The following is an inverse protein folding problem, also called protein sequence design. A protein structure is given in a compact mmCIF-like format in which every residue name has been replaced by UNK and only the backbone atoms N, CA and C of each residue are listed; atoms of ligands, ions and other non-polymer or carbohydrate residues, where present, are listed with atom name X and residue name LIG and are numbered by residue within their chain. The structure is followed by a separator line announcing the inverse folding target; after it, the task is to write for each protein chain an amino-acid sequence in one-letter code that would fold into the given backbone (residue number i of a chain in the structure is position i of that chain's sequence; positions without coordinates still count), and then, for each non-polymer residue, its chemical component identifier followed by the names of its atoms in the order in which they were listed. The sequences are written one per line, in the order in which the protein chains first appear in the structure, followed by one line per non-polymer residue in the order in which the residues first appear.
data_IF_307606003733
#
_entry.id   IF_307606003733
#
_cell.length_a   1.000
_cell.length_b   1.000
_cell.length_c   1.000
_cell.angle_alpha   90.00
_cell.angle_beta   90.00
_cell.angle_gamma   90.00
#
_symmetry.space_group_name_H-M   'P 1'
#
loop_
_entity.id
_entity.type
_entity.pdbx_description
1 polymer ?
#
# COMPACT_ATOMS: atom_id res chain seq x y z
N UNK A 1 3.63 19.42 9.32
CA UNK A 1 2.11 18.95 9.05
C UNK A 1 2.79 18.17 7.81
N UNK A 2 1.96 16.85 7.68
CA UNK A 2 1.58 15.88 6.57
C UNK A 2 2.12 16.60 5.65
N UNK A 3 1.35 17.43 5.24
CA UNK A 3 0.90 18.34 3.52
C UNK A 3 2.73 18.79 3.26
N UNK A 4 3.01 19.39 4.01
CA UNK A 4 4.17 19.72 3.81
C UNK A 4 5.68 18.95 3.70
N UNK A 5 5.20 17.85 4.15
CA UNK A 5 5.94 16.81 4.09
C UNK A 5 5.92 16.00 2.48
N UNK A 6 4.24 15.85 2.46
CA UNK A 6 3.94 15.49 1.01
C UNK A 6 4.54 16.32 -0.03
N UNK A 7 4.49 17.36 -0.14
CA UNK A 7 4.52 18.28 -1.10
C UNK A 7 6.26 18.03 -1.68
N UNK A 8 6.81 17.44 -0.82
CA UNK A 8 8.22 17.26 -0.99
C UNK A 8 8.62 16.11 -2.19
N UNK A 9 6.90 15.38 -2.65
CA UNK A 9 7.13 14.06 -3.38
C UNK A 9 6.56 14.20 -4.48
N UNK A 10 6.76 13.97 -5.63
CA UNK A 10 5.91 14.54 -7.00
C UNK A 10 4.76 13.30 -7.21
N UNK A 11 4.73 12.20 -6.32
CA UNK A 11 3.97 11.23 -6.42
C UNK A 11 3.72 10.43 -5.15
N UNK A 12 2.51 10.23 -5.08
CA UNK A 12 1.95 8.97 -3.88
C UNK A 12 1.59 7.67 -4.41
N UNK A 13 1.80 6.43 -3.85
CA UNK A 13 1.67 5.33 -3.90
C UNK A 13 0.77 4.67 -3.10
N UNK A 14 -0.36 4.07 -3.25
CA UNK A 14 -1.42 3.57 -2.19
C UNK A 14 -1.85 1.81 -2.69
N UNK A 15 -1.68 1.20 -1.49
CA UNK A 15 -2.72 -0.02 -1.89
C UNK A 15 -4.70 0.13 -1.36
N UNK A 16 -5.41 0.31 -2.34
CA UNK A 16 -6.49 0.99 -2.07
C UNK A 16 -7.13 2.11 -1.13
N UNK A 17 -5.95 3.11 -1.35
CA UNK A 17 -6.10 4.36 -0.85
C UNK A 17 -7.17 5.11 -1.18
N UNK A 18 -7.59 5.12 -2.29
CA UNK A 18 -8.79 5.95 -3.16
C UNK A 18 -9.76 5.49 -2.58
N UNK A 19 -10.00 4.15 -2.12
CA UNK A 19 -11.46 3.62 -1.50
C UNK A 19 -11.38 3.64 0.31
N UNK A 20 -10.12 3.96 0.74
CA UNK A 20 -9.56 3.72 2.31
C UNK A 20 -9.29 4.58 3.24
N UNK A 21 -7.70 5.12 2.43
CA UNK A 21 -6.72 6.07 3.30
C UNK A 21 -7.31 7.44 2.93
N UNK A 22 -7.33 8.18 1.85
CA UNK A 22 -7.83 9.22 1.65
C UNK A 22 -8.88 9.53 1.86
N UNK A 23 -10.22 9.16 1.62
CA UNK A 23 -11.07 9.49 2.16
C UNK A 23 -11.33 9.95 3.73
N UNK A 24 -10.18 8.37 4.81
CA UNK A 24 -10.33 8.80 6.04
C UNK A 24 -9.15 9.78 6.62
N UNK A 25 -8.52 9.82 5.69
CA UNK A 25 -7.87 11.15 6.14
C UNK A 25 -8.27 12.68 5.70
N UNK A 26 -8.90 12.91 4.89
CA UNK A 26 -10.19 13.35 4.43
C UNK A 26 -10.97 14.04 5.75
N UNK A 27 -11.61 12.76 6.20
CA UNK A 27 -12.45 12.92 6.51
C UNK A 27 -12.13 13.31 8.31
N UNK A 28 -11.20 12.17 8.79
CA UNK A 28 -10.71 12.81 10.60
C UNK A 28 -9.56 13.62 10.81
N UNK A 29 -8.80 13.76 9.49
CA UNK A 29 -7.52 14.46 9.69
C UNK A 29 -7.39 15.97 9.16
N UNK A 30 -8.91 16.31 7.97
CA UNK A 30 -8.66 17.13 7.30
C UNK A 30 -7.47 17.43 6.36
N UNK A 31 -6.92 16.28 6.38
CA UNK A 31 -5.46 16.71 5.46
C UNK A 31 -6.36 16.02 3.76
N UNK A 32 -5.61 17.26 2.52
CA UNK A 32 -6.42 17.10 2.00
C UNK A 32 -4.89 16.77 0.61
N UNK A 33 -5.21 15.74 0.15
CA UNK A 33 -3.80 14.94 -0.94
C UNK A 33 -3.94 15.21 -2.16
N UNK A 34 -3.77 16.63 -3.10
CA UNK A 34 -3.18 16.93 -4.31
C UNK A 34 -2.02 16.00 -5.05
N UNK A 35 -1.44 15.62 -4.54
CA UNK A 35 -0.53 15.29 -5.61
C UNK A 35 -1.28 14.08 -6.43
N UNK A 36 -0.57 14.07 -7.68
CA UNK A 36 -0.56 12.70 -8.77
C UNK A 36 -0.66 11.49 -7.92
N UNK A 37 -1.59 10.47 -7.94
CA UNK A 37 -2.08 9.22 -7.28
C UNK A 37 -2.46 8.26 -7.79
N UNK A 38 -1.30 6.92 -7.20
CA UNK A 38 -1.36 5.84 -7.94
C UNK A 38 -1.58 4.52 -6.64
N UNK A 39 -2.86 3.82 -7.20
CA UNK A 39 -3.62 3.05 -6.29
C UNK A 39 -3.22 1.90 -7.27
N UNK A 40 -2.73 0.91 -6.50
CA UNK A 40 -2.21 -0.29 -6.97
C UNK A 40 -3.28 -1.09 -6.97
N UNK A 41 -4.33 -1.36 -6.08
CA UNK A 41 -4.92 -2.25 -5.88
C UNK A 41 -5.24 -2.49 -7.64
N UNK A 42 -6.22 -1.37 -8.03
CA UNK A 42 -7.08 -1.52 -8.92
C UNK A 42 -5.91 -1.46 -10.41
N UNK A 43 -4.82 -1.59 -10.26
CA UNK A 43 -3.72 -2.11 -11.37
C UNK A 43 -3.59 -3.98 -11.29
N UNK A 44 -3.14 -3.86 -9.74
CA UNK A 44 -3.00 -5.30 -9.76
C UNK A 44 -4.04 -6.67 -10.47
N UNK A 45 -5.50 -6.00 -10.14
CA UNK A 45 -6.61 -6.49 -10.80
C UNK A 45 -6.64 -6.48 -12.05
N UNK A 46 -6.43 -5.24 -12.77
CA UNK A 46 -5.72 -5.33 -14.36
C UNK A 46 -5.05 -6.21 -14.58
N UNK A 47 -3.86 -6.43 -13.86
CA UNK A 47 -2.77 -7.60 -14.26
C UNK A 47 -2.64 -8.91 -13.56
N UNK A 48 -4.02 -9.44 -13.12
CA UNK A 48 -4.76 -10.55 -13.17
C UNK A 48 -4.42 -11.20 -11.61
N UNK A 49 -3.59 -9.78 -10.85
CA UNK A 49 -3.73 -10.46 -9.57
C UNK A 49 -4.81 -9.46 -8.55
N UNK A 50 -5.58 -10.88 -7.80
CA UNK A 50 -6.74 -10.40 -7.00
C UNK A 50 -6.76 -10.56 -6.09
N UNK A 51 -7.09 -9.88 -4.84
CA UNK A 51 -7.41 -9.65 -3.66
C UNK A 51 -6.69 -9.11 -2.83
N UNK A 52 -6.26 -8.32 -1.67
CA UNK A 52 -5.83 -7.66 -0.83
C UNK A 52 -4.28 -7.73 -1.17
N UNK A 53 -3.52 -6.48 -0.27
CA UNK A 53 -2.46 -6.59 0.04
C UNK A 53 -1.77 -7.70 0.30
N UNK A 54 -1.83 -8.79 1.18
CA UNK A 54 -1.31 -9.80 1.27
C UNK A 54 -1.54 -11.33 0.59
N UNK A 55 -2.96 -10.86 -0.15
CA UNK A 55 -2.69 -11.99 -0.99
C UNK A 55 -1.86 -11.72 -2.81
N UNK A 56 -2.10 -10.63 -2.82
CA UNK A 56 -1.26 -10.12 -3.95
C UNK A 56 0.38 -10.12 -3.49
N UNK A 57 0.68 -10.10 -2.05
CA UNK A 57 2.10 -10.32 -2.22
C UNK A 57 2.68 -12.15 -1.59
N UNK A 58 1.57 -12.99 -1.95
CA UNK A 58 1.68 -13.95 -1.44
C UNK A 58 2.06 -14.76 -3.11
N UNK A 59 0.79 -14.25 -3.67
CA UNK A 59 1.38 -14.57 -5.54
C UNK A 59 2.34 -14.18 -5.94
N UNK A 60 3.15 -13.12 -5.82
CA UNK A 60 4.18 -12.54 -5.95
C UNK A 60 5.37 -13.17 -5.27
N UNK A 61 5.20 -13.91 -4.34
CA UNK A 61 6.04 -15.00 -3.42
C UNK A 61 7.50 -13.77 -2.77
N UNK A 62 6.47 -12.44 -2.28
CA UNK A 62 6.85 -11.64 -1.29
C UNK A 62 6.86 -11.90 -0.19
N UNK A 63 8.05 -12.18 0.64
CA UNK A 63 8.36 -12.43 2.24
C UNK A 63 7.86 -11.59 3.28
N UNK A 64 7.58 -11.96 3.95
CA UNK A 64 7.42 -11.02 5.56
C UNK A 64 7.90 -11.70 6.72
N UNK A 65 8.65 -10.99 7.75
CA UNK A 65 8.82 -11.31 8.45
C UNK A 65 8.06 -12.67 9.32
N UNK A 66 8.18 -13.49 10.12
CA UNK A 66 7.21 -15.08 10.42
C UNK A 66 6.39 -14.00 11.49
N UNK A 67 7.35 -13.26 13.14
CA UNK A 67 6.38 -12.79 13.88
C UNK A 67 5.21 -11.84 13.25
N UNK A 68 5.60 -11.43 12.25
CA UNK A 68 4.12 -10.35 11.53
C UNK A 68 3.04 -10.99 10.84
N UNK A 69 2.74 -11.39 11.74
CA UNK A 69 1.27 -11.90 11.75
C UNK A 69 -0.16 -11.63 12.33
N UNK A 70 -1.37 -12.15 11.62
CA UNK A 70 -2.53 -11.42 12.37
C UNK A 70 -3.06 -10.06 11.60
N UNK A 71 -4.16 -9.86 12.12
CA UNK A 71 -4.64 -8.53 11.68
C UNK A 71 -4.05 -7.07 12.07
N UNK A 72 -3.60 -5.83 11.18
CA UNK A 72 -2.91 -5.03 12.51
C UNK A 72 -4.26 -3.97 12.63
N UNK A 73 -5.51 -4.53 12.59
CA UNK A 73 -6.95 -3.50 13.10
C UNK A 73 -6.55 -4.19 14.53
N UNK A 74 -6.30 -5.65 14.88
CA UNK A 74 -6.49 -5.94 16.43
C UNK A 74 -5.33 -5.17 17.15
N UNK A 75 -4.42 -5.50 16.13
CA UNK A 75 -2.69 -4.97 16.84
C UNK A 75 -3.20 -3.53 17.49
N UNK A 76 -4.14 -2.91 16.68
CA UNK A 76 -4.17 -1.43 17.24
C UNK A 76 -5.07 -1.08 18.42
N UNK A 77 -6.01 -2.19 18.19
CA UNK A 77 -7.33 -2.08 19.40
C UNK A 77 -6.61 -2.56 20.71
N UNK A 78 -5.81 -3.66 20.57
CA UNK A 78 -5.50 -4.58 21.57
C UNK A 78 -3.84 -3.01 22.23
N UNK A 79 -3.05 -2.32 21.66
CA UNK A 79 -2.71 -1.15 22.19
C UNK A 79 -3.53 0.00 22.81
N UNK A 80 -4.77 0.23 22.02
CA UNK A 80 -5.91 0.95 22.70
C UNK A 80 -6.54 0.57 24.26
N UNK A 81 -6.02 -0.67 24.28
CA UNK A 81 -7.13 -1.34 25.44
C UNK A 81 -6.39 -1.51 26.60
N UNK A 82 -4.81 -1.27 26.41
CA UNK A 82 -3.58 -1.48 27.33
C UNK A 82 -2.83 -0.92 27.21
N UNK A 83 -2.48 0.11 26.59
CA UNK A 83 -1.67 1.00 26.60
C UNK A 83 0.13 0.55 25.97
N UNK A 84 -0.29 -0.81 25.90
CA UNK A 84 0.98 -1.53 25.73
C UNK A 84 2.04 -1.07 24.37
N UNK A 85 3.16 -0.87 24.27
CA UNK A 85 3.90 -0.14 23.27
C UNK A 85 4.34 -1.74 22.73
N UNK A 86 4.69 -2.53 22.71
CA UNK A 86 4.67 -3.93 22.24
C UNK A 86 3.75 -3.97 20.88
N UNK A 87 2.73 -3.62 21.57
CA UNK A 87 1.44 -3.68 20.47
C UNK A 87 1.66 -2.74 18.88
N UNK A 88 2.01 -1.60 19.45
CA UNK A 88 2.13 -0.36 18.41
C UNK A 88 3.50 -0.72 17.67
N UNK A 89 4.70 -1.08 18.33
CA UNK A 89 5.71 -1.06 17.78
C UNK A 89 5.70 -2.72 16.97
N UNK A 90 4.83 -3.32 17.48
CA UNK A 90 4.51 -4.47 15.94
C UNK A 90 3.50 -3.97 15.15
N UNK A 91 2.51 -2.92 15.60
CA UNK A 91 1.45 -2.43 14.26
C UNK A 91 2.87 -1.00 13.41
N UNK A 92 3.70 -0.69 13.82
CA UNK A 92 4.58 0.12 13.02
C UNK A 92 5.75 -0.87 12.47
N UNK A 93 6.21 -1.75 12.41
CA UNK A 93 6.98 -2.99 11.72
C UNK A 93 6.13 -3.36 11.23
N UNK A 94 5.05 -4.04 10.77
CA UNK A 94 3.33 -4.62 10.21
C UNK A 94 3.50 -3.07 8.92
N UNK A 95 2.91 -1.92 9.40
CA UNK A 95 2.90 -0.73 8.57
C UNK A 95 4.28 -1.01 7.56
N UNK A 96 5.45 -0.48 8.06
CA UNK A 96 6.62 -0.69 7.24
C UNK A 96 6.93 -1.97 6.36
N UNK A 97 6.51 -2.98 6.75
CA UNK A 97 6.67 -4.20 5.43
C UNK A 97 5.31 -3.74 4.60
N UNK A 98 4.34 -3.69 4.94
CA UNK A 98 3.73 -2.73 3.72
C UNK A 98 3.93 -1.89 3.04
N UNK A 99 4.96 -0.95 3.40
CA UNK A 99 5.49 -0.40 2.69
C UNK A 99 6.63 -0.53 1.26
N UNK A 100 7.74 -2.00 2.23
CA UNK A 100 8.70 -2.28 1.38
C UNK A 100 7.87 -3.15 0.25
N UNK A 101 6.70 -4.13 0.56
CA UNK A 101 6.22 -4.80 -0.19
C UNK A 101 5.42 -3.30 -1.44
N UNK A 102 5.14 -2.89 -0.99
CA UNK A 102 4.00 -1.96 -2.09
C UNK A 102 5.46 -1.04 -3.08
N UNK A 103 6.56 -1.11 -2.78
CA UNK A 103 7.57 -1.17 -3.70
C UNK A 103 7.97 -2.13 -4.98
N UNK A 104 7.83 -3.00 -4.22
CA UNK A 104 8.13 -4.41 -4.84
C UNK A 104 6.70 -4.71 -5.84
N UNK A 105 5.35 -4.74 -5.41
CA UNK A 105 4.38 -4.59 -6.46
C UNK A 105 4.43 -3.55 -7.52
N UNK A 106 4.93 -2.31 -7.08
CA UNK A 106 4.84 -1.14 -8.63
C UNK A 106 5.72 -1.37 -9.32
N UNK A 107 6.80 -1.94 -9.19
CA UNK A 107 8.10 -2.47 -9.71
C UNK A 107 7.70 -3.70 -10.68
N UNK A 108 7.08 -4.86 -10.26
CA UNK A 108 6.23 -5.53 -10.62
C UNK A 108 4.99 -4.72 -11.99
N UNK A 109 4.04 -4.64 -11.40
CA UNK A 109 2.55 -3.87 -11.88
C UNK A 109 3.56 -3.20 -13.67
N UNK A 110 4.53 -2.04 -12.89
CA UNK A 110 5.26 -1.41 -13.67
C UNK A 110 5.59 -1.94 -15.54
N UNK A 111 6.56 -2.97 -14.71
CA UNK A 111 7.21 -3.93 -15.92
C UNK A 111 5.90 -4.61 -16.89
N UNK A 112 5.60 -5.18 -16.46
CA UNK A 112 3.68 -5.45 -17.10
C UNK A 112 3.06 -4.79 -17.79
N UNK A 113 3.32 -3.65 -17.29
CA UNK A 113 2.22 -2.67 -18.21
C UNK A 113 2.64 -1.95 -19.44
N UNK A 114 4.05 -1.71 -19.03
CA UNK A 114 5.25 -0.92 -20.02
C UNK A 114 5.21 -2.38 -21.34
N UNK A 115 5.43 -3.89 -21.02
CA UNK A 115 5.76 -4.55 -21.63
C UNK A 115 4.27 -4.70 -22.54
N UNK A 116 3.35 -4.60 -21.93
CA UNK A 116 1.93 -4.95 -23.23
C UNK A 116 1.76 -3.72 -23.97
N UNK A 117 1.96 -2.47 -23.07
CA UNK A 117 2.32 -1.47 -24.24
C UNK A 117 3.04 -1.39 -25.14
N UNK A 118 4.60 -2.16 -25.03
CA UNK A 118 5.79 -1.79 -26.34
C UNK A 118 4.94 -3.25 -27.03
N UNK A 119 4.20 -4.14 -26.72
CA UNK A 119 3.84 -4.84 -27.81
C UNK A 119 2.87 -4.28 -28.57
N UNK A 120 1.88 -4.04 -28.35
CA UNK A 120 0.86 -3.09 -28.27
C UNK A 120 1.33 -1.92 -29.56
N UNK A 121 2.22 -1.12 -29.54
CA UNK A 121 2.65 -0.05 -30.37
C UNK A 121 3.65 -0.94 -31.90
N UNK A 122 4.04 -1.65 -31.16
CA UNK A 122 5.98 -2.35 -31.83
C UNK A 122 5.05 -3.20 -32.79
N UNK A 123 4.00 -4.46 -32.28
CA UNK A 123 3.52 -5.33 -32.85
C UNK A 123 2.32 -5.87 -33.44
N UNK A 124 1.80 -4.76 -34.00
CA UNK A 124 1.52 -4.58 -34.87
C UNK A 124 1.51 -3.84 -36.44
#
# INVERSE_FOLDING_TARGET
MIEKELSKYKIIVTFNGSSFDLPKLQKELKINISLPHIDLKPLCVNGGLKGGLKEVEAILNLKRPSHLHGNPVDLWRAFHASGDKEYLDLLIEYNAEDIENLKAIMEHVYKKKSEKIYKQIYSS
#
